data_IF_450514557544
#
_entry.id   IF_450514557544
#
_cell.length_a   1.000
_cell.length_b   1.000
_cell.length_c   1.000
_cell.angle_alpha   90.00
_cell.angle_beta   90.00
_cell.angle_gamma   90.00
#
_symmetry.space_group_name_H-M   'P 1'
#
loop_
_entity.id
_entity.type
_entity.pdbx_description
1 polymer ?
#
# COMPACT_ATOMS: atom_id res chain seq x y z
N UNK A 1 21.28 22.84 24.51
CA UNK A 1 20.69 21.51 24.83
C UNK A 1 19.26 21.08 25.09
N UNK A 2 18.74 22.09 25.09
CA UNK A 2 17.01 21.51 25.87
C UNK A 2 16.42 21.01 24.48
N UNK A 3 16.48 22.20 23.60
CA UNK A 3 16.42 22.52 22.33
C UNK A 3 16.31 21.32 21.40
N UNK A 4 17.03 20.80 21.39
CA UNK A 4 16.91 19.72 20.22
C UNK A 4 16.16 18.49 21.21
N UNK A 5 15.66 18.13 22.27
CA UNK A 5 14.54 16.90 22.25
C UNK A 5 13.28 17.15 21.64
N UNK A 6 12.96 18.19 21.66
CA UNK A 6 11.92 18.80 21.02
C UNK A 6 12.31 18.75 19.39
N UNK A 7 13.08 18.88 18.78
CA UNK A 7 13.02 18.54 17.40
C UNK A 7 12.77 16.82 17.27
N UNK A 8 13.20 16.31 18.01
CA UNK A 8 13.30 14.32 17.78
C UNK A 8 11.52 14.36 17.82
N UNK A 9 11.20 14.45 18.73
CA UNK A 9 9.52 14.61 19.42
C UNK A 9 9.08 14.85 18.10
N UNK A 10 8.78 15.56 17.09
CA UNK A 10 8.10 17.00 16.12
C UNK A 10 8.42 15.71 15.11
N UNK A 11 9.75 15.23 14.89
CA UNK A 11 9.89 14.51 13.56
C UNK A 11 9.17 13.31 13.88
N UNK A 12 8.98 12.46 14.82
CA UNK A 12 8.26 11.02 15.19
C UNK A 12 7.04 10.92 14.92
N UNK A 13 6.63 12.63 15.43
CA UNK A 13 5.09 12.67 15.22
C UNK A 13 4.57 12.63 13.65
N UNK A 14 5.41 13.41 13.08
CA UNK A 14 5.19 14.02 11.64
C UNK A 14 4.96 12.40 10.73
N UNK A 15 6.54 11.96 11.08
CA UNK A 15 6.17 10.71 10.70
C UNK A 15 5.25 9.60 10.49
N UNK A 16 4.92 9.71 11.75
CA UNK A 16 3.28 8.63 11.53
C UNK A 16 2.40 9.13 11.17
N UNK A 17 2.11 10.27 11.09
CA UNK A 17 0.81 10.63 10.37
C UNK A 17 0.65 10.50 9.04
N UNK A 18 1.78 10.58 8.42
CA UNK A 18 1.73 10.06 7.10
C UNK A 18 1.97 8.50 6.18
N UNK A 19 1.65 7.02 7.92
CA UNK A 19 1.95 6.30 6.84
C UNK A 19 0.81 5.31 5.87
N UNK A 20 1.78 4.31 5.22
CA UNK A 20 0.46 4.21 4.63
C UNK A 20 0.99 2.77 4.08
N UNK A 21 0.68 1.95 3.98
CA UNK A 21 1.04 0.68 2.74
C UNK A 21 0.81 0.01 1.27
N UNK A 22 1.34 -0.20 0.34
CA UNK A 22 1.15 -0.29 -0.81
C UNK A 22 1.31 -1.53 -0.85
N UNK A 23 0.25 -2.62 -1.47
CA UNK A 23 -0.44 -3.97 -1.77
C UNK A 23 -0.40 -3.78 -3.46
N UNK A 24 0.72 -4.95 -3.57
CA UNK A 24 0.36 -5.68 -5.38
C UNK A 24 -0.30 -6.61 -5.34
N UNK A 25 -1.38 -6.71 -6.12
CA UNK A 25 -2.29 -7.88 -5.84
C UNK A 25 -2.31 -8.88 -7.24
N UNK A 26 -1.10 -8.76 -7.92
CA UNK A 26 -1.03 -9.33 -8.53
C UNK A 26 -0.42 -11.17 -8.39
N UNK A 27 -0.13 -11.41 -9.59
CA UNK A 27 0.74 -12.94 -9.13
C UNK A 27 1.75 -13.09 -8.46
N UNK A 28 2.35 -13.81 -7.44
CA UNK A 28 3.90 -14.16 -6.91
C UNK A 28 4.76 -13.82 -8.24
N UNK A 29 4.76 -14.49 -9.03
CA UNK A 29 5.58 -14.41 -10.48
C UNK A 29 5.81 -13.48 -11.10
N UNK A 30 4.19 -12.26 -11.24
CA UNK A 30 4.45 -11.02 -11.32
C UNK A 30 5.34 -10.21 -10.86
N UNK A 31 5.22 -10.54 -9.35
CA UNK A 31 5.95 -9.64 -8.40
C UNK A 31 7.18 -9.77 -8.28
N UNK A 32 7.87 -11.15 -8.67
CA UNK A 32 9.14 -11.58 -8.86
C UNK A 32 9.82 -11.08 -9.82
N UNK A 33 9.38 -10.97 -11.07
CA UNK A 33 9.45 -10.04 -12.50
C UNK A 33 9.65 -8.63 -12.21
N UNK A 34 9.35 -8.10 -11.25
CA UNK A 34 9.39 -6.25 -10.96
C UNK A 34 7.93 -5.82 -10.48
N UNK A 35 8.48 -5.04 -9.15
CA UNK A 35 7.39 -4.11 -8.52
C UNK A 35 7.27 -3.33 -7.74
N UNK A 36 7.15 -2.59 -6.84
CA UNK A 36 7.30 -1.65 -6.59
C UNK A 36 7.99 -1.19 -4.91
N UNK A 37 8.70 -0.66 -5.60
CA UNK A 37 9.92 -0.34 -4.09
C UNK A 37 9.09 -0.57 -2.25
N UNK A 38 8.91 -1.45 -1.68
CA UNK A 38 8.22 -1.22 -0.26
C UNK A 38 6.66 -1.75 -0.72
N UNK A 39 6.14 -2.41 -1.63
CA UNK A 39 5.36 -2.89 -2.10
C UNK A 39 4.83 -4.64 -1.63
N UNK A 40 3.98 -4.99 -0.80
CA UNK A 40 3.99 -6.71 -0.86
C UNK A 40 2.67 -7.11 -1.64
N UNK A 41 3.04 -8.20 -1.44
CA UNK A 41 2.07 -9.44 -2.75
C UNK A 41 1.24 -10.03 -2.33
N UNK A 42 -0.07 -9.39 -2.19
CA UNK A 42 -1.04 -10.42 -1.70
C UNK A 42 -2.06 -10.63 -3.02
N UNK A 43 -1.99 -11.36 -3.38
CA UNK A 43 -2.82 -11.75 -4.63
C UNK A 43 -4.33 -11.83 -4.33
N UNK A 44 -5.22 -10.72 -5.29
CA UNK A 44 -6.38 -10.39 -4.91
C UNK A 44 -7.45 -11.31 -4.67
N UNK A 45 -6.89 -12.65 -5.14
CA UNK A 45 -8.09 -13.24 -4.63
C UNK A 45 -8.00 -13.95 -3.28
N UNK A 46 -6.83 -13.56 -2.34
CA UNK A 46 -6.74 -14.08 -1.02
C UNK A 46 -6.77 -12.25 -0.29
N UNK A 47 -7.16 -11.12 -0.75
CA UNK A 47 -6.82 -9.78 -0.50
C UNK A 47 -7.77 -10.23 1.62
N UNK A 48 -8.59 -10.71 1.59
CA UNK A 48 -9.31 -10.95 2.33
C UNK A 48 -8.42 -11.38 3.62
N UNK A 49 -7.41 -12.28 3.35
CA UNK A 49 -6.85 -12.54 4.18
C UNK A 49 -5.70 -11.37 5.19
N UNK A 50 -5.89 -10.24 4.54
CA UNK A 50 -5.05 -9.10 5.55
C UNK A 50 -5.54 -8.71 6.99
N UNK A 51 -7.17 -9.06 6.84
CA UNK A 51 -8.10 -8.39 7.91
C UNK A 51 -7.57 -8.98 9.36
N UNK A 52 -6.56 -10.11 9.45
CA UNK A 52 -5.80 -10.41 10.84
C UNK A 52 -4.92 -9.63 11.14
N UNK A 53 -4.35 -8.39 10.12
CA UNK A 53 -2.87 -8.00 10.50
C UNK A 53 -3.02 -6.69 10.00
N UNK A 54 -3.69 -6.21 9.15
CA UNK A 54 -4.04 -4.71 9.03
C UNK A 54 -5.37 -3.72 9.62
N UNK A 55 -5.16 -2.98 9.95
CA UNK A 55 -6.46 -2.47 10.88
C UNK A 55 -7.07 -1.87 9.73
N UNK A 56 -8.15 -1.59 10.52
CA UNK A 56 -9.68 -1.22 9.39
C UNK A 56 -9.24 0.22 9.20
N UNK A 57 -8.27 1.03 9.90
CA UNK A 57 -8.16 2.76 9.22
C UNK A 57 -6.98 2.68 8.60
N UNK A 58 -6.39 1.54 8.77
CA UNK A 58 -4.55 1.99 7.71
C UNK A 58 -4.81 2.37 6.09
N UNK A 59 -4.05 2.92 5.57
CA UNK A 59 -4.46 3.71 4.22
C UNK A 59 -3.45 2.72 3.83
N UNK A 60 -4.17 2.52 2.98
CA UNK A 60 -3.94 1.31 1.71
C UNK A 60 -4.05 1.75 0.46
N UNK A 61 -2.97 1.75 -0.29
CA UNK A 61 -3.11 1.85 -2.11
C UNK A 61 -2.86 0.42 -2.39
N UNK A 62 -3.75 0.21 -3.35
CA UNK A 62 -3.04 -0.85 -4.23
C UNK A 62 -2.83 -0.78 -5.53
N UNK A 63 -2.12 -1.74 -6.55
CA UNK A 63 -1.98 -2.13 -8.02
C UNK A 63 -2.11 -3.30 -8.56
N UNK A 64 -2.45 -3.35 -9.61
CA UNK A 64 -2.08 -4.82 -10.54
C UNK A 64 -1.30 -4.15 -11.91
N UNK A 65 -1.43 -4.73 -12.69
CA UNK A 65 -1.03 -4.87 -14.11
C UNK A 65 -1.64 -3.40 -14.48
N UNK A 66 -3.24 -3.76 -14.89
CA UNK A 66 -3.87 -2.41 -15.27
C UNK A 66 -4.80 -1.79 -14.73
N UNK A 67 -5.14 -2.00 -13.45
CA UNK A 67 -5.78 -1.61 -12.45
C UNK A 67 -7.49 -2.51 -12.17
N UNK A 68 -7.89 -3.71 -12.91
CA UNK A 68 -8.43 -3.94 -13.23
C UNK A 68 -8.80 -4.87 -11.60
N UNK A 69 -7.61 -5.64 -11.67
CA UNK A 69 -7.67 -6.91 -10.43
C UNK A 69 -7.53 -6.01 -9.00
N UNK A 70 -6.66 -5.12 -9.01
CA UNK A 70 -6.89 -3.96 -8.13
C UNK A 70 -7.79 -3.36 -7.59
N UNK A 71 -9.21 -2.80 -8.80
CA UNK A 71 -10.27 -2.62 -8.54
C UNK A 71 -11.11 -3.65 -7.67
N UNK A 72 -10.78 -5.31 -7.85
CA UNK A 72 -11.36 -6.31 -7.23
C UNK A 72 -11.18 -5.99 -6.03
N UNK A 73 -10.15 -6.11 -6.08
CA UNK A 73 -9.20 -5.63 -4.33
C UNK A 73 -10.29 -4.98 -3.47
N UNK A 74 -10.15 -4.10 -4.18
CA UNK A 74 -10.48 -2.49 -3.32
C UNK A 74 -11.99 -2.61 -2.69
N UNK A 75 -12.71 -3.30 -3.69
CA UNK A 75 -14.05 -3.44 -3.44
C UNK A 75 -14.52 -4.43 -2.33
N UNK A 76 -13.21 -5.31 -2.22
CA UNK A 76 -13.75 -6.48 -1.48
C UNK A 76 -13.36 -5.76 0.05
N UNK A 77 -12.46 -5.11 -0.12
CA UNK A 77 -11.59 -4.24 1.12
C UNK A 77 -12.07 -2.88 1.60
N UNK A 78 -13.28 -2.50 1.05
CA UNK A 78 -14.06 -1.74 1.53
C UNK A 78 -15.60 -2.38 2.17
N UNK A 79 -15.64 -3.32 1.19
CA UNK A 79 -16.80 -4.24 1.94
C UNK A 79 -16.69 -4.69 3.59
N UNK A 80 -15.60 -4.98 3.92
CA UNK A 80 -14.63 -5.62 4.65
C UNK A 80 -14.87 -4.60 5.98
N UNK A 81 -15.07 -3.52 5.48
CA UNK A 81 -14.87 -2.14 6.41
C UNK A 81 -13.64 -1.36 6.66
N UNK A 82 -12.77 -1.82 5.67
CA UNK A 82 -11.75 -0.27 5.25
C UNK A 82 -11.78 0.72 4.69
N UNK A 83 -11.80 1.68 5.74
CA UNK A 83 -11.79 3.00 5.51
C UNK A 83 -11.42 3.78 4.21
N UNK A 84 -9.83 3.58 4.13
CA UNK A 84 -9.17 4.33 3.43
C UNK A 84 -8.33 3.48 2.36
N UNK A 85 -9.10 3.39 1.17
CA UNK A 85 -8.29 2.04 0.47
C UNK A 85 -8.59 2.72 -1.09
N UNK A 86 -7.10 3.29 -2.06
CA UNK A 86 -7.01 3.57 -2.97
C UNK A 86 -6.59 2.79 -4.08
N UNK A 87 -7.44 2.71 -5.04
CA UNK A 87 -7.20 1.58 -6.37
C UNK A 87 -6.01 2.50 -7.17
N UNK A 88 -4.41 2.09 -7.20
CA UNK A 88 -3.76 3.01 -8.28
C UNK A 88 -3.72 2.91 -9.41
N UNK A 89 -4.34 1.73 -9.33
CA UNK A 89 -4.31 1.11 -11.63
C UNK A 89 -2.90 0.50 -11.71
N UNK A 90 -2.18 0.74 -12.77
CA UNK A 90 -1.57 0.28 -13.34
C UNK A 90 -0.07 0.13 -12.47
N UNK A 91 0.79 -0.96 -12.70
CA UNK A 91 2.22 -0.65 -12.07
C UNK A 91 2.77 0.47 -12.61
N UNK A 92 3.09 1.07 -13.61
CA UNK A 92 3.60 2.15 -13.92
C UNK A 92 2.80 3.26 -13.55
N UNK A 93 1.65 3.53 -13.64
CA UNK A 93 1.41 5.07 -12.79
C UNK A 93 0.95 4.87 -11.22
N UNK A 94 0.90 3.51 -11.16
CA UNK A 94 1.27 3.73 -9.50
C UNK A 94 2.89 3.81 -9.02
N UNK A 95 3.74 3.34 -9.80
CA UNK A 95 4.88 4.10 -9.47
C UNK A 95 5.35 5.38 -9.98
N UNK A 96 4.49 6.17 -10.59
CA UNK A 96 4.79 7.68 -10.68
C UNK A 96 3.90 8.19 -9.98
N UNK A 97 2.90 7.62 -9.20
CA UNK A 97 2.14 8.16 -8.14
C UNK A 97 3.03 8.53 -6.67
N UNK A 98 3.09 7.42 -6.70
CA UNK A 98 4.19 6.80 -5.09
C UNK A 98 5.53 7.40 -5.29
N UNK A 99 5.78 8.13 -6.50
CA UNK A 99 7.44 8.47 -6.65
C UNK A 99 8.60 7.41 -5.86
N UNK A 100 7.97 6.10 -6.62
CA UNK A 100 9.34 4.41 -6.19
C UNK A 100 9.07 4.10 -7.47
N UNK A 101 10.55 3.37 -7.22
CA UNK A 101 11.03 2.96 -8.48
C UNK A 101 10.49 1.26 -8.35
N UNK A 102 10.53 0.75 -9.31
CA UNK A 102 10.08 -0.53 -10.02
C UNK A 102 11.64 -1.85 -9.86
N UNK A 103 11.45 -2.31 -9.28
CA UNK A 103 12.91 -3.24 -8.56
C UNK A 103 12.06 -4.20 -8.65
N UNK A 104 12.92 -5.68 -8.62
CA UNK A 104 12.83 -6.77 -8.69
C UNK A 104 13.39 -7.30 -7.08
#
# INVERSE_FOLDING_TARGET
MKIFYIFLILFGINTIADEFIVIDVRTSEEFKTGHIEESSNVEWQIISSIVDEVKKDQKIYLYCRSGRRSQNATDILIDLGYEDVTNLGGIKDAAIFLQRNITE
#
